data_IF_892589390696
#
_entry.id   IF_892589390696
#
_cell.length_a   1.000
_cell.length_b   1.000
_cell.length_c   1.000
_cell.angle_alpha   90.00
_cell.angle_beta   90.00
_cell.angle_gamma   90.00
#
_symmetry.space_group_name_H-M   'P 1'
#
loop_
_entity.id
_entity.type
_entity.pdbx_description
1 polymer ?
#
# COMPACT_ATOMS: atom_id res chain seq x y z
N UNK A 1 69.89 11.49 54.63
CA UNK A 1 69.11 10.53 55.45
C UNK A 1 67.44 10.05 55.39
N UNK A 2 66.91 10.71 54.94
CA UNK A 2 66.10 9.21 54.55
C UNK A 2 65.03 9.30 55.98
N UNK A 3 63.90 8.97 55.74
CA UNK A 3 62.60 8.73 54.85
C UNK A 3 61.02 9.16 55.58
N UNK A 4 60.43 9.55 54.63
CA UNK A 4 58.71 9.39 54.72
C UNK A 4 58.15 8.64 54.72
N UNK A 5 56.54 8.53 54.99
CA UNK A 5 55.84 8.06 54.20
C UNK A 5 54.18 8.35 55.12
N UNK A 6 53.15 9.30 54.27
CA UNK A 6 52.37 9.74 55.13
C UNK A 6 50.61 8.89 54.65
N UNK A 7 49.69 9.64 55.38
CA UNK A 7 48.31 9.59 54.86
C UNK A 7 47.74 7.99 54.50
N UNK A 8 46.18 8.22 55.36
CA UNK A 8 44.56 8.60 55.44
C UNK A 8 44.05 8.27 56.54
N UNK A 9 42.98 9.15 56.61
CA UNK A 9 41.62 9.03 57.48
C UNK A 9 40.59 7.99 57.52
N UNK A 10 40.08 7.41 58.22
CA UNK A 10 38.31 7.10 57.71
C UNK A 10 37.77 7.00 59.05
N UNK A 11 36.65 7.24 58.37
CA UNK A 11 35.44 7.84 60.05
C UNK A 11 34.41 6.90 60.06
N UNK A 12 33.68 7.47 61.65
CA UNK A 12 33.05 6.58 62.50
C UNK A 12 31.78 5.81 61.51
N UNK A 13 31.23 4.62 62.25
CA UNK A 13 30.01 4.33 61.69
C UNK A 13 29.08 3.80 63.20
N UNK A 14 27.58 3.50 62.94
CA UNK A 14 26.42 2.75 63.65
C UNK A 14 25.67 3.57 64.37
N UNK A 15 24.62 3.65 64.08
CA UNK A 15 22.85 2.74 63.83
C UNK A 15 21.55 2.95 63.67
N UNK A 16 20.56 3.39 62.80
CA UNK A 16 19.19 3.32 62.83
C UNK A 16 18.53 2.78 63.90
N UNK A 17 16.76 2.79 63.66
CA UNK A 17 15.94 3.36 62.33
C UNK A 17 15.02 3.90 62.92
N UNK A 18 14.32 4.88 61.33
CA UNK A 18 12.74 4.43 60.86
C UNK A 18 12.78 5.47 59.77
N UNK A 19 12.30 5.45 58.83
CA UNK A 19 11.27 5.10 57.88
C UNK A 19 11.33 5.32 56.47
N UNK A 20 11.55 5.15 55.51
CA UNK A 20 11.04 6.19 54.31
C UNK A 20 10.19 5.74 53.32
N UNK A 21 9.14 6.59 53.36
CA UNK A 21 8.04 7.12 52.30
C UNK A 21 8.62 7.55 51.21
N UNK A 22 9.47 6.20 50.10
CA UNK A 22 9.65 7.08 49.19
C UNK A 22 9.22 5.75 47.84
N UNK A 23 8.85 5.85 46.69
CA UNK A 23 8.24 4.81 45.84
C UNK A 23 7.93 3.30 45.56
N UNK A 24 6.58 3.53 45.19
CA UNK A 24 6.00 2.69 44.36
C UNK A 24 4.66 3.06 43.78
N UNK A 25 5.28 3.93 42.55
CA UNK A 25 4.56 3.91 41.21
C UNK A 25 4.97 2.91 40.39
N UNK A 26 3.76 2.17 40.47
CA UNK A 26 3.75 0.77 39.77
C UNK A 26 3.92 0.69 38.40
N UNK A 27 5.51 0.17 37.90
CA UNK A 27 6.18 -0.36 36.11
C UNK A 27 4.61 -1.16 36.19
N UNK A 28 3.52 -0.76 35.78
CA UNK A 28 2.54 -1.52 34.44
C UNK A 28 2.99 -3.17 33.46
N UNK A 29 3.30 -4.00 33.93
CA UNK A 29 3.92 -4.75 32.99
C UNK A 29 2.98 -4.31 31.37
N UNK A 30 3.76 -4.79 30.16
CA UNK A 30 3.06 -4.77 29.21
C UNK A 30 1.98 -6.07 29.01
N UNK A 31 2.00 -6.98 29.60
CA UNK A 31 0.98 -7.92 30.02
C UNK A 31 -0.55 -7.30 30.68
N UNK A 32 -0.03 -6.61 31.60
CA UNK A 32 -1.41 -5.71 32.38
C UNK A 32 -2.23 -4.64 31.29
N UNK A 33 -1.37 -4.00 30.48
CA UNK A 33 -1.82 -3.11 29.76
C UNK A 33 -2.14 -3.78 28.58
N UNK A 34 -1.88 -4.88 27.90
CA UNK A 34 -2.80 -5.61 27.12
C UNK A 34 -4.57 -6.28 27.50
N UNK A 35 -3.67 -6.62 28.48
CA UNK A 35 -5.07 -7.29 29.19
C UNK A 35 -6.27 -6.28 29.46
N UNK A 36 -5.82 -5.28 29.88
CA UNK A 36 -6.76 -3.82 30.15
C UNK A 36 -7.27 -3.37 28.86
N UNK A 37 -6.02 -3.28 27.53
CA UNK A 37 -6.90 -2.87 26.09
C UNK A 37 -7.70 -3.79 25.74
N UNK A 38 -7.47 -5.11 25.72
CA UNK A 38 -8.20 -6.85 25.51
C UNK A 38 -9.61 -6.61 26.26
N UNK A 39 -9.98 -6.25 27.46
CA UNK A 39 -11.40 -5.65 28.09
C UNK A 39 -11.49 -4.34 27.43
N UNK A 40 -11.45 -3.95 26.74
CA UNK A 40 -11.86 -2.00 26.36
C UNK A 40 -12.24 -3.10 25.01
N UNK A 41 -12.21 -3.19 24.35
CA UNK A 41 -12.32 -4.47 22.69
C UNK A 41 -14.10 -4.69 22.90
N UNK A 42 -14.39 -3.23 22.53
CA UNK A 42 -16.13 -3.60 22.51
C UNK A 42 -16.31 -5.17 21.63
N UNK A 43 -17.37 -5.46 22.13
CA UNK A 43 -17.69 -7.33 22.32
C UNK A 43 -18.20 -7.22 20.61
N UNK A 44 -18.71 -6.13 19.71
CA UNK A 44 -19.70 -6.59 18.23
C UNK A 44 -18.57 -5.64 17.12
N UNK A 45 -17.51 -4.91 17.87
CA UNK A 45 -16.45 -4.34 16.48
C UNK A 45 -15.52 -6.15 15.97
N UNK A 46 -15.15 -6.38 14.82
CA UNK A 46 -14.00 -7.23 14.59
C UNK A 46 -12.59 -6.71 14.96
N UNK A 47 -12.00 -7.92 15.53
CA UNK A 47 -10.82 -7.53 16.29
C UNK A 47 -9.69 -6.89 14.76
N UNK A 48 -9.32 -5.85 15.60
CA UNK A 48 -7.46 -5.69 14.86
C UNK A 48 -6.85 -6.39 14.82
N UNK A 49 -5.97 -6.67 13.43
CA UNK A 49 -4.71 -7.64 13.50
C UNK A 49 -4.19 -6.88 14.11
N UNK A 50 -2.77 -7.52 14.69
CA UNK A 50 -1.86 -7.35 15.12
C UNK A 50 -0.74 -6.51 13.86
N UNK A 51 -0.51 -5.42 13.70
CA UNK A 51 0.77 -4.99 12.63
C UNK A 51 1.41 -5.98 11.98
N UNK A 52 2.32 -6.52 12.80
CA UNK A 52 3.35 -7.63 11.96
C UNK A 52 2.55 -8.64 11.60
N UNK A 53 1.20 -9.15 11.26
CA UNK A 53 0.71 -10.04 10.59
C UNK A 53 -0.53 -9.45 9.87
N UNK A 54 -0.81 -8.54 10.15
CA UNK A 54 -1.37 -8.00 8.51
C UNK A 54 -0.64 -7.78 7.42
N UNK A 55 -1.42 -7.75 6.05
CA UNK A 55 -1.39 -7.20 5.11
C UNK A 55 -1.68 -5.77 5.08
N UNK A 56 -0.51 -4.49 5.63
CA UNK A 56 -1.24 -3.16 5.46
C UNK A 56 -0.88 -2.29 4.39
N UNK A 57 -2.53 -2.26 3.64
CA UNK A 57 -2.75 -0.97 3.00
C UNK A 57 -2.77 0.24 3.40
N UNK A 58 -1.65 0.75 3.00
CA UNK A 58 -2.07 2.50 3.42
C UNK A 58 -2.88 3.29 1.77
N UNK A 59 -3.33 4.02 2.41
CA UNK A 59 -4.26 4.99 1.49
C UNK A 59 -4.35 6.40 1.85
N UNK A 60 -4.21 7.18 0.99
CA UNK A 60 -4.24 8.44 0.88
C UNK A 60 -5.86 8.62 1.64
N UNK A 61 -5.65 10.31 2.14
CA UNK A 61 -7.00 10.85 2.01
C UNK A 61 -7.97 10.85 0.31
N UNK A 62 -6.94 11.79 -0.04
CA UNK A 62 -7.22 12.45 -1.33
C UNK A 62 -7.48 10.45 -2.34
N UNK A 63 -6.97 10.05 -1.74
CA UNK A 63 -7.27 8.87 -3.03
C UNK A 63 -8.24 7.95 -2.40
N UNK A 64 -8.53 7.57 -1.47
CA UNK A 64 -9.95 7.37 -0.86
C UNK A 64 -10.72 8.09 -0.80
N UNK A 65 -11.33 9.15 -0.68
CA UNK A 65 -11.96 10.26 -0.98
C UNK A 65 -11.76 11.63 -1.84
N UNK A 66 -12.90 11.58 -2.79
CA UNK A 66 -12.80 12.62 -3.26
C UNK A 66 -12.71 13.96 -2.67
N UNK A 67 -11.62 15.01 -2.46
CA UNK A 67 -11.29 15.83 -1.96
C UNK A 67 -10.52 17.15 -3.10
N UNK A 68 -11.42 17.16 -3.93
CA UNK A 68 -11.04 17.82 -5.35
C UNK A 68 -11.69 19.58 -5.00
N UNK A 69 -12.64 19.71 -4.37
CA UNK A 69 -13.18 20.72 -4.00
C UNK A 69 -12.14 21.42 -3.02
N UNK A 70 -11.72 20.73 -2.16
CA UNK A 70 -11.35 20.63 -1.06
C UNK A 70 -9.31 21.52 -1.23
N UNK A 71 -9.02 20.38 -2.22
CA UNK A 71 -8.14 20.84 -3.00
C UNK A 71 -7.70 21.88 -3.77
N UNK A 72 -8.84 22.38 -4.13
CA UNK A 72 -8.69 23.81 -5.04
C UNK A 72 -8.78 24.84 -4.18
N UNK A 73 -9.57 24.75 -2.77
CA UNK A 73 -9.36 25.57 -1.86
C UNK A 73 -8.42 26.19 -1.31
N UNK A 74 -7.24 24.99 -1.04
CA UNK A 74 -6.15 24.76 -0.20
C UNK A 74 -5.20 25.53 -1.34
N UNK A 75 -5.49 25.33 -2.44
CA UNK A 75 -4.36 25.49 -3.28
C UNK A 75 -4.57 27.25 -3.85
N UNK A 76 -5.80 27.43 -3.90
CA UNK A 76 -6.17 28.92 -4.36
C UNK A 76 -6.11 29.97 -2.79
N UNK A 77 -6.75 29.35 -2.06
CA UNK A 77 -6.89 30.61 -0.55
C UNK A 77 -6.01 30.27 0.45
N UNK A 78 -5.12 28.82 0.67
CA UNK A 78 -4.43 28.78 1.31
C UNK A 78 -4.87 27.32 2.58
N UNK A 79 -4.20 27.72 3.69
CA UNK A 79 -4.33 26.62 4.69
C UNK A 79 -5.76 27.18 5.33
N UNK A 80 -6.37 28.47 6.00
CA UNK A 80 -7.15 28.74 7.30
C UNK A 80 -8.45 28.51 6.35
N UNK A 81 -8.82 28.91 5.07
CA UNK A 81 -9.80 28.82 4.10
C UNK A 81 -10.03 27.38 4.21
N UNK A 82 -9.25 26.57 3.81
CA UNK A 82 -9.26 25.29 3.95
C UNK A 82 -9.85 24.38 5.13
N UNK A 83 -8.95 24.85 6.18
CA UNK A 83 -9.59 24.81 7.74
C UNK A 83 -11.10 24.71 7.62
N UNK A 84 -11.33 26.48 7.58
CA UNK A 84 -12.80 26.66 7.65
C UNK A 84 -13.81 25.87 6.75
N UNK A 85 -13.66 25.40 5.87
CA UNK A 85 -14.23 24.84 4.83
C UNK A 85 -14.48 23.05 5.66
N UNK A 86 -13.16 22.71 5.93
CA UNK A 86 -13.32 20.91 6.75
C UNK A 86 -14.36 21.36 8.10
N UNK A 87 -14.62 22.50 8.77
CA UNK A 87 -15.26 22.41 9.80
C UNK A 87 -16.59 22.93 9.85
N UNK A 88 -16.40 23.45 8.29
CA UNK A 88 -18.40 24.17 7.74
C UNK A 88 -18.60 22.93 7.78
N UNK A 89 -18.26 21.85 6.70
CA UNK A 89 -18.91 20.64 6.36
C UNK A 89 -18.63 19.55 7.30
N UNK A 90 -18.26 19.34 8.34
CA UNK A 90 -17.83 18.34 9.35
C UNK A 90 -18.59 17.09 9.48
N UNK A 91 -20.20 17.36 9.13
CA UNK A 91 -21.21 16.32 8.82
C UNK A 91 -21.46 15.74 8.10
N UNK A 92 -21.00 17.13 6.29
CA UNK A 92 -21.05 16.27 5.29
C UNK A 92 -20.30 15.00 4.56
N UNK A 93 -20.08 14.52 4.11
CA UNK A 93 -19.40 12.76 4.10
C UNK A 93 -18.69 13.13 2.54
N UNK A 94 -17.55 13.03 2.61
CA UNK A 94 -16.76 13.19 1.14
C UNK A 94 -17.54 12.21 0.18
N UNK A 95 -17.58 12.49 -1.55
CA UNK A 95 -17.65 11.44 -1.94
C UNK A 95 -16.48 10.44 -2.16
N UNK A 96 -17.17 9.48 -2.58
CA UNK A 96 -16.18 8.01 -2.66
C UNK A 96 -15.17 8.51 -3.68
N UNK A 97 -13.39 7.85 -3.27
CA UNK A 97 -12.63 8.67 -4.27
C UNK A 97 -12.11 7.02 -5.33
N UNK A 98 -11.17 7.23 -5.64
CA UNK A 98 -10.59 5.87 -6.85
C UNK A 98 -10.12 4.94 -6.16
N UNK A 99 -9.65 4.81 -4.64
CA UNK A 99 -9.19 3.76 -3.92
C UNK A 99 -10.52 3.22 -3.22
N UNK A 100 -11.43 3.60 -2.85
CA UNK A 100 -13.33 3.22 -2.14
C UNK A 100 -13.32 1.72 -2.59
N UNK A 101 -13.74 1.58 -4.24
CA UNK A 101 -14.00 0.24 -4.32
C UNK A 101 -12.99 -0.78 -3.73
N UNK A 102 -11.91 -0.41 -3.81
CA UNK A 102 -10.60 -1.72 -3.94
C UNK A 102 -10.33 -1.92 -2.10
N UNK A 103 -10.65 -0.76 -1.26
CA UNK A 103 -10.96 -1.20 0.20
C UNK A 103 -11.85 -1.42 0.33
N UNK A 104 -13.75 -1.51 -0.01
CA UNK A 104 -14.54 -2.43 -0.12
C UNK A 104 -14.16 -3.94 -0.67
N UNK A 105 -13.29 -4.22 -1.46
CA UNK A 105 -13.32 -5.83 -2.18
C UNK A 105 -12.32 -5.97 -1.08
N UNK A 106 -11.22 -5.01 -0.68
CA UNK A 106 -10.43 -5.84 1.25
C UNK A 106 -11.43 -6.39 1.64
N UNK A 107 -12.33 -5.47 2.40
CA UNK A 107 -12.95 -5.55 3.90
C UNK A 107 -13.69 -6.57 3.06
N UNK A 108 -14.30 -7.09 2.19
CA UNK A 108 -15.18 -8.33 1.88
C UNK A 108 -14.17 -9.77 1.98
N UNK A 109 -12.78 -9.90 1.33
CA UNK A 109 -12.03 -10.79 1.64
C UNK A 109 -12.00 -11.37 3.21
N UNK A 110 -11.66 -9.93 3.75
CA UNK A 110 -11.75 -10.03 5.05
C UNK A 110 -12.76 -10.57 5.82
N UNK A 111 -13.88 -10.56 5.55
CA UNK A 111 -15.03 -10.87 6.00
C UNK A 111 -14.97 -12.72 5.42
N UNK A 112 -14.66 -13.33 4.56
CA UNK A 112 -14.11 -14.59 3.98
C UNK A 112 -13.13 -15.22 5.02
N UNK A 113 -12.13 -14.42 4.98
CA UNK A 113 -10.91 -14.84 5.84
C UNK A 113 -11.43 -14.85 7.25
N UNK A 114 -11.52 -14.16 8.57
CA UNK A 114 -12.63 -14.41 9.48
C UNK A 114 -13.25 -15.23 9.44
N UNK A 115 -14.22 -15.56 8.43
CA UNK A 115 -15.16 -16.75 8.59
C UNK A 115 -14.77 -18.63 8.50
N UNK A 116 -13.22 -17.88 7.83
CA UNK A 116 -12.30 -19.39 7.24
C UNK A 116 -11.20 -19.80 8.44
N UNK A 117 -10.86 -18.56 9.04
CA UNK A 117 -10.10 -18.07 10.25
C UNK A 117 -9.78 -17.54 11.19
N UNK A 118 -10.89 -17.75 12.02
CA UNK A 118 -11.42 -16.77 13.25
C UNK A 118 -10.48 -16.28 13.69
N UNK A 119 -9.24 -16.61 14.34
CA UNK A 119 -8.19 -16.17 15.18
C UNK A 119 -7.21 -15.93 14.32
N UNK A 120 -7.57 -15.60 13.02
CA UNK A 120 -6.08 -15.68 12.39
C UNK A 120 -5.51 -13.57 12.27
N UNK A 121 -4.86 -13.46 12.45
CA UNK A 121 -4.55 -11.79 11.93
C UNK A 121 -3.50 -11.76 10.79
N UNK A 122 -3.90 -13.02 10.17
CA UNK A 122 -3.46 -12.36 8.41
C UNK A 122 -4.95 -12.22 7.82
N UNK A 123 -4.94 -11.06 8.14
CA UNK A 123 -5.61 -10.24 7.19
C UNK A 123 -5.24 -9.03 6.40
N UNK A 124 -6.33 -7.90 5.76
CA UNK A 124 -5.57 -6.78 5.37
C UNK A 124 -5.70 -5.78 6.44
N UNK A 125 -5.13 -4.91 6.19
CA UNK A 125 -5.34 -3.92 7.53
C UNK A 125 -5.36 -2.67 7.01
N UNK A 126 -6.49 -1.57 6.65
CA UNK A 126 -6.29 -0.51 5.59
C UNK A 126 -5.94 0.67 6.94
N UNK A 127 -5.04 1.47 5.87
CA UNK A 127 -4.69 2.60 7.07
C UNK A 127 -4.42 4.05 6.21
N UNK A 128 -5.55 4.97 6.86
CA UNK A 128 -5.43 6.27 6.03
C UNK A 128 -4.18 7.06 6.77
N UNK A 129 -3.57 7.24 5.22
CA UNK A 129 -2.61 7.82 5.98
C UNK A 129 -2.26 9.85 5.20
N UNK A 130 -2.12 10.63 5.98
CA UNK A 130 -2.95 11.96 5.10
C UNK A 130 -1.43 13.18 6.20
N UNK A 131 -1.36 13.83 5.05
CA UNK A 131 -0.59 14.79 4.93
C UNK A 131 -1.26 16.40 5.35
N UNK A 132 -2.61 16.07 6.08
CA UNK A 132 -3.60 17.07 6.49
C UNK A 132 -3.40 17.72 7.96
N UNK A 133 -3.65 18.43 8.37
CA UNK A 133 -3.62 18.87 9.62
C UNK A 133 -5.46 18.17 10.15
N UNK A 134 -4.94 17.81 11.60
CA UNK A 134 -5.49 16.89 12.40
C UNK A 134 -6.50 17.54 12.72
N UNK A 135 -7.43 19.16 12.49
CA UNK A 135 -8.54 19.07 12.58
C UNK A 135 -9.43 18.46 11.22
N UNK A 136 -8.76 18.31 10.22
CA UNK A 136 -9.65 17.34 9.49
C UNK A 136 -9.64 16.22 9.30
N UNK A 137 -9.40 15.77 10.17
CA UNK A 137 -9.48 14.29 11.15
C UNK A 137 -11.23 14.06 11.36
N UNK A 138 -11.94 14.79 12.11
CA UNK A 138 -13.59 14.70 12.07
C UNK A 138 -13.87 14.45 11.01
N UNK A 139 -14.04 14.85 9.90
CA UNK A 139 -14.91 14.91 8.65
C UNK A 139 -14.56 13.63 8.16
N UNK A 140 -13.09 13.44 8.15
CA UNK A 140 -12.59 11.96 7.48
C UNK A 140 -13.35 10.86 8.22
N UNK A 141 -13.52 10.93 9.23
CA UNK A 141 -13.87 9.74 10.69
C UNK A 141 -15.18 9.88 10.89
N UNK A 142 -15.80 10.86 10.05
CA UNK A 142 -16.90 10.92 9.94
C UNK A 142 -18.14 10.66 8.50
N UNK A 143 -17.10 10.29 7.36
CA UNK A 143 -16.88 9.71 6.20
C UNK A 143 -16.84 8.11 6.30
N UNK A 144 -16.01 8.05 7.05
CA UNK A 144 -15.59 6.35 7.22
C UNK A 144 -16.53 6.06 8.03
N UNK A 145 -17.22 6.80 9.04
CA UNK A 145 -18.54 5.70 9.72
C UNK A 145 -19.73 5.52 8.95
N UNK A 146 -19.69 7.02 8.28
CA UNK A 146 -20.72 7.00 7.08
C UNK A 146 -21.16 5.64 6.34
N UNK A 147 -19.78 5.52 6.00
CA UNK A 147 -19.38 4.45 4.56
C UNK A 147 -19.55 2.95 5.25
N UNK A 148 -19.36 2.88 6.75
CA UNK A 148 -19.15 1.77 7.55
C UNK A 148 -17.81 0.74 6.93
N UNK A 149 -16.59 1.79 6.82
CA UNK A 149 -15.53 1.43 6.67
C UNK A 149 -15.01 1.04 8.07
N UNK A 150 -13.95 -0.30 8.00
CA UNK A 150 -13.16 -0.73 9.07
C UNK A 150 -12.00 -0.50 8.81
N UNK A 151 -11.61 0.95 9.25
CA UNK A 151 -10.61 1.71 9.29
C UNK A 151 -10.43 2.31 10.67
N UNK A 152 -9.37 1.50 11.38
CA UNK A 152 -9.10 2.07 12.73
C UNK A 152 -7.86 2.85 13.07
N UNK A 153 -7.02 2.70 12.06
CA UNK A 153 -5.33 3.57 12.10
C UNK A 153 -5.60 4.64 11.02
N UNK A 154 -5.35 5.32 11.80
CA UNK A 154 -5.06 6.65 11.09
C UNK A 154 -3.70 7.43 11.56
N UNK A 155 -3.04 7.92 10.43
CA UNK A 155 -1.73 8.82 10.79
C UNK A 155 -1.74 10.29 9.97
N UNK A 156 -1.89 11.10 10.49
CA UNK A 156 -2.02 12.75 10.43
C UNK A 156 -0.82 13.24 10.51
N UNK A 157 0.02 13.73 9.47
CA UNK A 157 1.47 14.18 9.70
C UNK A 157 1.74 15.83 9.41
N UNK A 158 0.14 16.64 9.42
CA UNK A 158 0.27 18.07 9.63
C UNK A 158 1.25 18.70 8.70
N UNK A 159 1.17 18.41 7.42
CA UNK A 159 2.61 18.56 6.48
C UNK A 159 3.53 17.98 5.69
N UNK A 160 3.91 17.15 7.09
CA UNK A 160 5.22 16.46 6.97
C UNK A 160 4.98 15.28 6.24
N UNK A 161 6.29 14.72 5.52
CA UNK A 161 6.20 13.67 4.42
C UNK A 161 5.59 12.54 5.35
N UNK A 162 4.80 11.93 4.60
CA UNK A 162 4.10 10.27 5.37
C UNK A 162 5.40 9.02 5.71
N UNK A 163 6.36 9.16 4.52
CA UNK A 163 6.86 8.13 4.13
C UNK A 163 7.86 6.97 5.65
N UNK A 164 8.40 7.88 6.44
CA UNK A 164 8.52 7.30 7.54
C UNK A 164 7.87 6.59 8.20
N UNK A 165 6.45 6.88 8.31
CA UNK A 165 5.75 6.52 9.17
C UNK A 165 5.15 5.13 8.23
N UNK A 166 4.76 4.86 6.67
CA UNK A 166 4.65 3.99 6.01
C UNK A 166 6.00 3.05 6.30
N UNK A 167 7.25 3.17 6.98
CA UNK A 167 7.98 2.18 6.83
C UNK A 167 7.43 1.31 8.71
N UNK A 168 6.99 2.63 9.38
CA UNK A 168 6.90 2.21 10.79
C UNK A 168 5.89 0.68 10.78
N UNK A 169 5.06 1.38 10.15
CA UNK A 169 3.48 0.64 10.00
C UNK A 169 3.69 -0.60 9.18
N UNK A 170 4.80 -0.75 8.40
CA UNK A 170 4.68 -2.07 7.70
C UNK A 170 4.12 -2.14 6.48
N UNK A 171 3.92 -1.19 5.61
CA UNK A 171 3.22 -1.06 4.28
C UNK A 171 3.69 -2.01 3.23
N UNK A 172 2.54 -3.18 2.88
CA UNK A 172 3.06 -3.71 1.85
C UNK A 172 2.86 -2.70 0.62
N UNK A 173 1.44 -1.36 0.81
CA UNK A 173 1.21 -1.09 -0.80
C UNK A 173 0.91 0.02 -0.14
N UNK A 174 1.24 1.28 -0.49
CA UNK A 174 0.86 2.56 -0.52
C UNK A 174 -0.17 3.02 -1.52
N UNK A 175 -1.20 3.92 -1.42
CA UNK A 175 -1.85 4.00 -3.07
C UNK A 175 -2.15 5.55 -2.61
N UNK A 176 -1.79 6.64 -3.41
CA UNK A 176 -2.12 8.10 -3.11
C UNK A 176 -2.42 9.07 -4.51
N UNK A 177 -3.21 10.38 -4.38
CA UNK A 177 -3.10 11.24 -5.56
C UNK A 177 -1.97 12.06 -5.52
N UNK A 178 -1.03 11.39 -4.80
CA UNK A 178 0.21 12.36 -4.74
C UNK A 178 1.47 11.66 -5.26
N UNK A 179 1.92 11.81 -6.27
CA UNK A 179 2.99 11.42 -7.59
C UNK A 179 4.11 11.61 -6.71
N UNK A 180 4.57 12.77 -5.79
CA UNK A 180 5.82 13.07 -5.42
C UNK A 180 6.05 11.71 -3.74
N UNK A 181 4.84 12.04 -3.12
CA UNK A 181 4.72 10.46 -2.34
C UNK A 181 4.74 9.35 -2.71
N UNK A 182 4.45 9.15 -3.89
CA UNK A 182 4.65 7.79 -4.16
C UNK A 182 5.95 7.42 -5.25
N UNK A 183 6.25 8.10 -5.18
CA UNK A 183 7.72 8.72 -5.81
C UNK A 183 9.14 8.12 -4.34
N UNK A 184 8.72 9.24 -3.69
CA UNK A 184 9.70 8.82 -2.22
C UNK A 184 9.02 7.73 -1.87
N UNK A 185 7.96 7.08 -1.74
CA UNK A 185 7.59 6.05 -0.90
C UNK A 185 8.41 4.75 -1.94
N UNK A 186 8.48 4.68 -3.75
CA UNK A 186 9.09 3.36 -4.41
C UNK A 186 10.30 3.76 -3.80
N UNK A 187 11.48 4.98 -3.76
CA UNK A 187 12.64 4.95 -3.20
C UNK A 187 13.17 4.39 -2.15
N UNK A 188 12.17 4.25 -1.17
CA UNK A 188 12.31 3.97 0.08
C UNK A 188 12.38 2.07 0.14
N UNK A 189 11.29 1.85 -1.09
CA UNK A 189 11.36 0.23 -0.93
C UNK A 189 9.54 -0.27 -0.73
N UNK A 190 9.14 1.07 -0.61
CA UNK A 190 7.66 0.16 -0.67
C UNK A 190 7.08 0.38 -1.74
N UNK A 191 6.48 -0.84 -1.89
CA UNK A 191 5.32 -0.99 -3.46
C UNK A 191 4.30 0.34 -3.22
N UNK A 192 4.58 0.98 -4.15
CA UNK A 192 3.37 2.59 -4.67
C UNK A 192 2.62 2.90 -5.63
N UNK A 193 2.13 3.31 -5.95
CA UNK A 193 1.07 3.59 -7.37
C UNK A 193 0.28 5.25 -6.77
N UNK A 194 0.39 5.74 -7.72
CA UNK A 194 -0.43 6.83 -7.82
C UNK A 194 -1.72 6.75 -8.35
N UNK A 195 -2.73 7.21 -7.58
CA UNK A 195 -4.23 7.00 -8.24
C UNK A 195 -4.37 8.06 -9.13
N UNK A 196 -5.60 8.24 -9.64
CA UNK A 196 -6.65 9.31 -10.52
C UNK A 196 -7.80 9.09 -10.19
N UNK A 197 -8.76 9.84 -9.98
CA UNK A 197 -10.01 9.98 -10.05
C UNK A 197 -10.70 9.71 -11.44
N UNK A 198 -11.39 8.52 -11.77
CA UNK A 198 -12.16 8.40 -12.50
C UNK A 198 -12.93 8.97 -13.25
N UNK A 199 -13.12 9.05 -14.72
CA UNK A 199 -14.03 9.74 -15.21
C UNK A 199 -15.75 9.71 -14.69
N UNK A 200 -15.88 8.30 -14.55
CA UNK A 200 -17.31 7.82 -14.50
C UNK A 200 -17.38 6.78 -13.04
N UNK A 201 -18.69 7.45 -12.13
CA UNK A 201 -19.08 6.44 -11.28
C UNK A 201 -19.32 4.95 -12.10
N UNK A 202 -17.89 4.37 -11.89
CA UNK A 202 -18.52 2.75 -12.22
C UNK A 202 -18.69 1.95 -11.43
N UNK A 203 -19.74 1.20 -11.49
CA UNK A 203 -20.62 0.06 -9.87
C UNK A 203 -19.17 -1.26 -10.32
N UNK A 204 -18.53 -1.31 -9.39
CA UNK A 204 -17.34 -2.51 -9.67
C UNK A 204 -18.23 -3.42 -8.67
N UNK A 205 -17.91 -4.53 -8.83
CA UNK A 205 -18.83 -5.73 -7.78
C UNK A 205 -17.70 -6.07 -6.41
N UNK A 206 -18.47 -6.03 -5.70
CA UNK A 206 -17.61 -5.92 -4.39
C UNK A 206 -17.63 -7.39 -3.48
N UNK A 207 -17.87 -8.70 -4.86
CA UNK A 207 -18.06 -10.01 -4.19
C UNK A 207 -16.39 -10.46 -4.60
N UNK A 208 -15.32 -10.01 -4.88
CA UNK A 208 -13.85 -10.34 -5.37
C UNK A 208 -13.47 -8.72 -5.49
N UNK A 209 -12.01 -9.19 -4.66
CA UNK A 209 -10.78 -8.20 -5.25
C UNK A 209 -10.42 -8.69 -6.42
N UNK A 210 -10.34 -7.74 -7.35
CA UNK A 210 -9.36 -7.75 -8.92
C UNK A 210 -8.43 -7.09 -8.75
N UNK A 211 -6.77 -7.96 -8.88
CA UNK A 211 -6.00 -6.40 -9.28
C UNK A 211 -5.18 -7.24 -10.20
N UNK A 212 -5.30 -6.14 -10.82
CA UNK A 212 -4.27 -6.36 -12.62
C UNK A 212 -3.16 -5.45 -12.49
N UNK A 213 -1.75 -6.34 -12.49
CA UNK A 213 -0.79 -5.68 -13.18
C UNK A 213 -0.40 -5.70 -14.29
N UNK A 214 0.29 -4.72 -15.34
CA UNK A 214 1.64 -4.98 -15.62
C UNK A 214 2.89 -5.90 -15.46
N UNK A 215 3.47 -6.14 -16.64
CA UNK A 215 4.70 -7.20 -16.10
C UNK A 215 6.22 -6.06 -16.17
N UNK A 216 6.70 -5.61 -17.01
CA UNK A 216 7.59 -4.83 -17.20
C UNK A 216 7.86 -3.29 -16.10
N UNK A 217 8.85 -2.87 -15.40
CA UNK A 217 8.53 -2.00 -14.30
C UNK A 217 7.89 -2.20 -13.07
N UNK A 218 6.70 -3.09 -13.18
CA UNK A 218 5.83 -3.34 -12.26
C UNK A 218 6.08 -4.48 -10.96
N UNK A 219 5.89 -5.54 -12.11
CA UNK A 219 6.37 -6.74 -11.24
C UNK A 219 7.84 -7.06 -11.82
N UNK A 220 8.40 -7.06 -12.45
CA UNK A 220 9.34 -7.09 -13.26
C UNK A 220 10.15 -5.84 -13.29
N UNK A 221 11.75 -5.85 -13.50
CA UNK A 221 12.46 -4.95 -13.58
C UNK A 221 12.67 -4.03 -14.97
N UNK A 222 13.23 -3.10 -14.96
CA UNK A 222 12.94 -2.25 -16.37
C UNK A 222 13.83 -2.81 -17.39
N UNK A 223 14.94 -4.14 -16.94
CA UNK A 223 15.90 -4.57 -17.67
C UNK A 223 15.26 -4.54 -18.96
N UNK A 224 14.30 -4.86 -19.80
CA UNK A 224 13.86 -5.23 -20.91
C UNK A 224 13.47 -3.94 -21.68
N UNK A 225 13.09 -3.16 -20.62
CA UNK A 225 12.83 -1.45 -21.53
C UNK A 225 14.56 -0.97 -21.99
N UNK A 226 15.30 -1.00 -21.07
CA UNK A 226 16.78 -0.97 -21.25
C UNK A 226 17.10 -1.61 -22.61
N UNK A 227 16.97 -2.98 -22.59
CA UNK A 227 17.41 -3.63 -24.00
C UNK A 227 16.40 -3.36 -25.15
N UNK A 228 15.19 -2.71 -24.52
CA UNK A 228 14.78 -2.32 -25.97
C UNK A 228 15.18 -0.86 -26.54
N UNK A 229 15.57 -0.34 -25.81
CA UNK A 229 16.09 1.76 -25.96
C UNK A 229 17.43 1.19 -26.13
N UNK A 230 18.33 0.66 -25.92
CA UNK A 230 19.42 1.09 -26.46
C UNK A 230 19.96 -0.21 -27.72
N UNK A 231 19.19 -0.97 -28.00
CA UNK A 231 19.35 -2.17 -28.73
C UNK A 231 18.48 -2.48 -29.73
N UNK A 232 17.11 -1.73 -29.65
CA UNK A 232 15.90 -2.49 -30.18
C UNK A 232 15.68 -3.73 -30.23
N UNK A 233 14.24 -4.13 -30.87
CA UNK A 233 13.23 -5.06 -31.00
C UNK A 233 13.75 -6.11 -31.18
N UNK A 234 14.52 -6.69 -31.75
CA UNK A 234 15.42 -7.63 -32.40
C UNK A 234 16.47 -8.17 -31.29
N UNK A 235 17.31 -7.46 -30.93
CA UNK A 235 18.19 -7.86 -29.89
C UNK A 235 16.83 -8.28 -28.51
N UNK A 236 16.04 -7.67 -28.16
CA UNK A 236 15.10 -8.02 -27.30
C UNK A 236 14.95 -9.47 -27.48
N UNK A 237 13.91 -10.01 -27.89
CA UNK A 237 13.76 -11.00 -28.32
C UNK A 237 15.05 -12.18 -28.74
N UNK A 238 16.06 -11.97 -29.17
CA UNK A 238 16.86 -13.01 -28.81
C UNK A 238 17.59 -12.84 -27.72
N UNK A 239 17.79 -11.76 -26.55
CA UNK A 239 17.78 -11.88 -25.30
C UNK A 239 16.44 -12.59 -24.63
N UNK A 240 15.87 -12.35 -24.69
CA UNK A 240 14.74 -13.42 -23.60
C UNK A 240 14.84 -14.56 -24.28
N UNK A 241 14.92 -15.07 -25.71
CA UNK A 241 14.98 -16.13 -25.95
C UNK A 241 16.35 -17.04 -25.07
N UNK A 242 17.61 -16.07 -24.69
CA UNK A 242 18.39 -16.79 -24.14
C UNK A 242 18.65 -16.93 -22.83
N UNK A 243 17.83 -16.06 -22.16
CA UNK A 243 17.54 -16.05 -20.95
C UNK A 243 16.32 -16.76 -20.52
N UNK A 244 15.80 -17.35 -21.51
CA UNK A 244 13.55 -17.54 -21.08
C UNK A 244 14.05 -18.28 -19.82
N UNK A 245 14.90 -19.38 -18.99
CA UNK A 245 14.91 -19.79 -18.30
C UNK A 245 15.82 -19.10 -16.45
N UNK A 246 16.31 -17.92 -16.88
CA UNK A 246 16.69 -16.93 -15.91
C UNK A 246 15.62 -15.95 -15.58
N UNK A 247 15.29 -15.90 -14.14
CA UNK A 247 13.91 -15.05 -14.05
C UNK A 247 14.33 -13.85 -14.04
N UNK A 248 13.46 -13.00 -14.38
CA UNK A 248 13.55 -11.30 -14.36
C UNK A 248 13.90 -11.14 -12.94
N UNK A 249 14.92 -10.06 -13.10
CA UNK A 249 15.25 -8.87 -11.46
C UNK A 249 13.43 -8.20 -11.10
N UNK A 250 13.17 -8.44 -9.99
CA UNK A 250 11.75 -7.88 -9.16
C UNK A 250 11.75 -6.08 -9.68
N UNK A 251 10.62 -5.96 -9.58
CA UNK A 251 9.69 -4.95 -9.66
C UNK A 251 9.73 -4.39 -8.76
N UNK A 252 8.74 -2.87 -8.15
CA UNK A 252 8.30 -2.67 -6.83
C UNK A 252 7.58 -3.18 -6.59
N UNK A 253 6.11 -3.75 -7.26
CA UNK A 253 5.07 -4.04 -7.09
C UNK A 253 5.42 -5.95 -6.83
N UNK A 254 6.43 -6.56 -7.10
CA UNK A 254 6.76 -7.98 -6.73
C UNK A 254 6.26 -8.27 -5.37
N UNK A 255 6.94 -7.79 -4.03
CA UNK A 255 6.13 -8.19 -2.84
C UNK A 255 5.40 -7.98 -2.36
N UNK A 256 4.06 -6.99 -2.85
CA UNK A 256 2.72 -7.03 -3.16
C UNK A 256 1.94 -8.06 -3.83
N UNK A 257 2.42 -8.39 -4.68
CA UNK A 257 2.08 -9.74 -4.62
C UNK A 257 2.64 -11.15 -4.86
N UNK A 258 3.35 -11.19 -3.69
CA UNK A 258 3.80 -12.34 -2.87
C UNK A 258 2.96 -12.48 -1.89
N UNK A 259 2.03 -11.47 -1.36
CA UNK A 259 1.83 -11.22 -0.71
C UNK A 259 0.23 -11.35 -0.64
N UNK A 260 -0.70 -11.04 -1.91
CA UNK A 260 -1.67 -11.42 -2.03
C UNK A 260 -1.48 -12.78 -2.90
N UNK A 261 -0.55 -13.79 -3.26
CA UNK A 261 -0.26 -15.23 -3.68
C UNK A 261 -0.73 -15.56 -2.17
N UNK A 262 0.11 -15.56 -1.24
CA UNK A 262 -0.02 -15.73 0.17
C UNK A 262 -1.51 -16.15 0.78
N UNK A 263 -2.13 -14.70 0.71
CA UNK A 263 -4.05 -14.91 0.85
C UNK A 263 -4.21 -15.91 -0.10
N UNK A 264 -4.03 -15.28 -1.05
CA UNK A 264 -5.16 -16.77 -2.22
C UNK A 264 -4.64 -18.39 -1.95
N UNK A 265 -3.24 -18.45 -1.02
CA UNK A 265 -3.05 -19.64 -0.67
C UNK A 265 -4.14 -20.30 0.61
N UNK A 266 -4.29 -19.24 1.45
CA UNK A 266 -5.39 -19.79 2.43
C UNK A 266 -6.24 -20.18 1.89
N UNK A 267 -7.13 -19.72 1.03
CA UNK A 267 -8.38 -20.05 0.65
C UNK A 267 -8.10 -21.38 -0.16
N UNK A 268 -7.16 -21.55 -1.21
CA UNK A 268 -6.83 -22.41 -1.39
C UNK A 268 -6.45 -24.29 -0.65
N UNK A 269 -6.06 -23.99 0.35
CA UNK A 269 -6.03 -25.00 1.40
C UNK A 269 -7.12 -25.30 2.22
N UNK A 270 -8.00 -24.29 2.38
CA UNK A 270 -9.24 -25.12 2.80
C UNK A 270 -10.64 -25.37 1.27
N UNK A 271 -10.14 -25.61 0.18
CA UNK A 271 -10.60 -26.47 -0.85
C UNK A 271 -11.50 -24.89 -1.80
N UNK A 272 -11.09 -23.64 -1.33
CA UNK A 272 -11.86 -22.76 -2.28
C UNK A 272 -10.79 -21.88 -3.48
N UNK A 273 -10.57 -22.86 -3.97
CA UNK A 273 -9.28 -22.67 -5.09
C UNK A 273 -10.05 -21.85 -6.30
N UNK A 274 -11.37 -22.56 -6.70
CA UNK A 274 -12.19 -21.83 -7.84
C UNK A 274 -12.80 -20.65 -7.20
N UNK A 275 -13.17 -20.84 -6.00
CA UNK A 275 -14.05 -19.49 -5.05
C UNK A 275 -13.07 -18.56 -4.53
N UNK A 276 -12.02 -18.30 -4.54
CA UNK A 276 -10.83 -17.35 -4.33
C UNK A 276 -11.69 -16.00 -4.34
N UNK A 277 -11.68 -15.17 -3.49
CA UNK A 277 -12.33 -13.94 -3.78
C UNK A 277 -10.93 -12.92 -3.81
N UNK A 278 -10.13 -13.29 -4.43
CA UNK A 278 -8.60 -12.23 -4.73
C UNK A 278 -8.05 -13.44 -6.22
N UNK A 279 -8.49 -12.11 -7.08
CA UNK A 279 -8.14 -12.18 -8.44
C UNK A 279 -7.01 -11.55 -8.84
N UNK A 280 -5.72 -12.12 -9.39
CA UNK A 280 -4.73 -11.64 -9.64
C UNK A 280 -4.69 -11.33 -11.72
N UNK A 281 -4.39 -10.53 -12.00
CA UNK A 281 -4.23 -10.45 -13.58
C UNK A 281 -2.92 -9.83 -14.03
N UNK A 282 -2.22 -10.50 -14.58
CA UNK A 282 -1.05 -10.26 -15.71
C UNK A 282 -1.75 -9.51 -17.37
N UNK A 283 -1.29 -8.13 -17.01
CA UNK A 283 -1.56 -7.49 -18.81
C UNK A 283 -0.64 -6.84 -19.29
N UNK A 284 -0.22 -7.90 -19.82
CA UNK A 284 1.43 -6.91 -20.67
C UNK A 284 1.46 -6.88 -22.10
N UNK A 285 2.70 -5.62 -22.40
CA UNK A 285 2.24 -5.52 -23.71
C UNK A 285 3.40 -6.87 -24.66
N UNK A 286 4.11 -7.65 -23.46
CA UNK A 286 5.19 -8.77 -24.20
C UNK A 286 3.78 -9.39 -25.33
N UNK A 287 4.50 -10.29 -25.96
CA UNK A 287 4.11 -11.46 -26.89
C UNK A 287 4.25 -12.35 -26.38
N UNK A 288 2.91 -12.91 -26.51
CA UNK A 288 3.59 -14.76 -26.13
C UNK A 288 4.27 -15.65 -26.43
N UNK A 289 3.92 -15.53 -27.63
CA UNK A 289 5.29 -16.29 -28.78
C UNK A 289 6.72 -15.62 -27.92
N UNK A 290 7.30 -14.81 -28.59
CA UNK A 290 8.53 -14.48 -28.76
C UNK A 290 9.27 -13.69 -26.59
N UNK A 291 8.06 -13.27 -25.98
CA UNK A 291 8.93 -12.93 -24.75
C UNK A 291 8.26 -13.54 -23.25
N UNK A 292 6.80 -13.40 -23.78
CA UNK A 292 5.80 -13.94 -22.55
C UNK A 292 6.24 -15.49 -21.82
N UNK A 293 6.95 -16.39 -22.02
CA UNK A 293 7.74 -17.71 -21.79
C UNK A 293 8.71 -17.34 -20.36
N UNK A 294 9.51 -16.12 -20.53
CA UNK A 294 10.33 -15.85 -19.58
C UNK A 294 9.53 -15.37 -18.18
N UNK A 295 8.35 -14.39 -18.30
CA UNK A 295 7.71 -13.61 -17.66
C UNK A 295 7.28 -14.79 -16.44
N UNK A 296 6.17 -15.88 -17.20
CA UNK A 296 5.11 -16.86 -16.74
C UNK A 296 6.30 -18.20 -15.69
N UNK A 297 7.62 -18.42 -16.76
CA UNK A 297 8.56 -19.10 -16.15
C UNK A 297 9.56 -18.17 -14.29
N UNK A 298 9.45 -16.80 -14.73
CA UNK A 298 9.77 -16.14 -13.37
C UNK A 298 8.96 -16.08 -12.32
N UNK A 299 7.42 -15.80 -12.77
CA UNK A 299 6.20 -15.96 -11.92
C UNK A 299 6.55 -17.38 -10.95
N UNK A 300 6.71 -18.27 -11.48
CA UNK A 300 6.51 -19.84 -11.33
C UNK A 300 8.40 -19.94 -10.28
N UNK A 301 8.95 -19.50 -10.72
CA UNK A 301 10.12 -19.53 -10.43
C UNK A 301 9.86 -18.69 -8.40
N UNK A 302 9.44 -17.22 -8.53
CA UNK A 302 8.89 -17.01 -7.24
C UNK A 302 7.78 -17.70 -6.38
N UNK A 303 7.11 -18.87 -6.91
CA UNK A 303 5.98 -19.71 -6.21
C UNK A 303 5.04 -19.01 -6.44
N UNK A 304 4.50 -17.75 -7.09
CA UNK A 304 3.65 -16.96 -7.50
C UNK A 304 2.83 -17.89 -8.64
N UNK A 305 1.73 -17.53 -8.84
CA UNK A 305 0.15 -17.84 -9.62
C UNK A 305 -0.49 -16.27 -9.97
N UNK A 306 -0.63 -16.18 -11.42
CA UNK A 306 -1.74 -15.43 -11.80
C UNK A 306 -3.25 -15.91 -12.18
N UNK A 307 -4.10 -15.62 -11.98
CA UNK A 307 -5.31 -16.67 -12.49
C UNK A 307 -5.82 -16.26 -13.79
N UNK A 308 -4.87 -15.12 -14.53
CA UNK A 308 -5.52 -15.07 -15.85
C UNK A 308 -4.10 -14.17 -16.51
N UNK A 309 -3.45 -14.63 -17.46
CA UNK A 309 -2.22 -13.77 -17.67
C UNK A 309 -2.81 -13.52 -19.56
N UNK A 310 -2.81 -11.74 -19.59
CA UNK A 310 -3.31 -11.57 -20.95
C UNK A 310 -2.04 -10.92 -21.45
N UNK A 311 -1.33 -11.42 -22.71
CA UNK A 311 -0.34 -11.11 -23.41
C UNK A 311 -0.49 -10.19 -25.32
N UNK A 312 -0.52 -8.84 -24.59
CA UNK A 312 -1.14 -8.17 -25.71
C UNK A 312 -0.33 -7.95 -27.18
N UNK A 313 1.03 -8.24 -27.54
CA UNK A 313 2.06 -7.77 -28.19
C UNK A 313 2.19 -6.80 -28.75
N UNK A 314 1.47 -5.86 -27.75
CA UNK A 314 1.66 -4.10 -28.37
C UNK A 314 0.29 -3.72 -27.90
N UNK A 315 -0.97 -4.56 -28.16
CA UNK A 315 -2.27 -3.98 -28.85
C UNK A 315 -2.33 -3.23 -27.30
N UNK A 316 -3.56 -2.00 -27.33
CA UNK A 316 -4.02 -1.62 -26.69
C UNK A 316 -4.50 -2.41 -25.28
N UNK A 317 -4.39 -2.01 -23.97
CA UNK A 317 -4.97 -2.50 -22.57
C UNK A 317 -6.04 -2.07 -22.16
N UNK A 318 -6.45 -1.30 -22.92
CA UNK A 318 -8.14 -0.49 -22.46
C UNK A 318 -8.93 -1.26 -22.52
N UNK A 319 -9.34 -2.06 -24.00
CA UNK A 319 -10.47 -2.91 -24.04
C UNK A 319 -10.85 -4.48 -23.11
N UNK A 320 -9.40 -4.96 -22.75
CA UNK A 320 -9.17 -6.25 -21.85
C UNK A 320 -9.97 -5.58 -20.52
N UNK A 321 -8.93 -4.46 -19.90
CA UNK A 321 -9.44 -4.07 -18.81
C UNK A 321 -10.88 -3.47 -18.67
N UNK A 322 -11.36 -3.08 -19.86
CA UNK A 322 -12.87 -3.35 -19.09
C UNK A 322 -13.77 -4.33 -19.32
N UNK A 323 -12.96 -5.59 -20.00
CA UNK A 323 -13.75 -6.35 -19.34
C UNK A 323 -13.54 -7.22 -17.90
N UNK A 324 -12.26 -7.41 -18.02
CA UNK A 324 -11.84 -7.75 -16.17
C UNK A 324 -12.61 -7.05 -15.15
N UNK A 325 -12.55 -5.90 -15.43
CA UNK A 325 -13.12 -4.77 -14.29
C UNK A 325 -12.53 -4.90 -12.95
N UNK A 326 -10.89 -4.67 -13.23
CA UNK A 326 -9.98 -4.62 -11.89
C UNK A 326 -10.41 -4.01 -10.96
N UNK A 327 -10.19 -3.90 -9.42
CA UNK A 327 -10.54 -2.60 -8.59
C UNK A 327 -9.22 -1.74 -8.37
N UNK A 328 -7.93 -2.05 -9.03
CA UNK A 328 -7.30 -1.06 -9.75
C UNK A 328 -5.91 -2.31 -10.56
N UNK A 329 -5.75 -1.24 -11.27
CA UNK A 329 -4.50 -1.70 -12.39
C UNK A 329 -3.44 -1.07 -12.64
N UNK A 330 -2.38 -1.41 -12.65
CA UNK A 330 -1.06 -0.87 -12.11
C UNK A 330 0.09 -0.83 -13.45
N UNK A 331 0.51 0.14 -13.63
CA UNK A 331 0.87 0.26 -15.08
C UNK A 331 2.06 1.07 -14.67
N UNK A 332 3.43 1.42 -15.64
CA UNK A 332 4.50 2.30 -14.72
C UNK A 332 3.86 3.55 -16.28
N UNK A 333 3.59 3.23 -17.60
CA UNK A 333 3.17 4.33 -18.36
C UNK A 333 2.02 4.82 -18.50
N UNK A 334 2.12 6.32 -18.15
CA UNK A 334 0.66 7.06 -18.25
C UNK A 334 0.41 7.13 -19.33
N UNK A 335 0.42 6.45 -20.46
CA UNK A 335 0.06 6.28 -21.72
C UNK A 335 -1.07 4.92 -21.70
N UNK A 336 -0.72 4.15 -20.77
CA UNK A 336 -1.15 2.84 -20.38
C UNK A 336 -2.73 3.27 -19.09
N UNK A 337 -2.11 3.83 -18.52
CA UNK A 337 -2.93 4.30 -17.22
C UNK A 337 -3.93 5.57 -17.87
N UNK A 338 -3.83 6.55 -18.76
CA UNK A 338 -4.95 6.90 -19.37
C UNK A 338 -5.85 6.25 -20.49
N UNK A 339 -4.93 5.40 -21.15
CA UNK A 339 -5.64 4.56 -21.81
C UNK A 339 -7.04 3.54 -21.28
N UNK A 340 -6.75 3.04 -20.34
CA UNK A 340 -7.30 2.50 -18.96
C UNK A 340 -8.36 3.29 -18.21
N UNK A 341 -7.81 4.96 -18.14
CA UNK A 341 -8.97 5.39 -17.71
C UNK A 341 -10.12 5.81 -18.58
N UNK A 342 -9.76 6.05 -20.10
CA UNK A 342 -10.63 6.27 -20.82
C UNK A 342 -11.93 5.03 -20.84
N UNK A 343 -11.14 3.51 -21.05
CA UNK A 343 -11.83 2.52 -20.73
C UNK A 343 -13.15 2.69 -19.12
N UNK A 344 -12.87 3.49 -18.20
CA UNK A 344 -13.84 3.30 -16.96
C UNK A 344 -12.93 2.44 -15.93
N UNK A 345 -11.48 2.29 -16.33
CA UNK A 345 -10.96 1.33 -15.30
C UNK A 345 -10.46 2.43 -14.16
N UNK A 346 -9.79 2.14 -13.34
CA UNK A 346 -9.25 2.69 -12.05
C UNK A 346 -7.73 2.21 -12.26
N UNK A 347 -6.91 2.96 -12.95
CA UNK A 347 -5.71 2.67 -12.88
C UNK A 347 -4.95 3.41 -12.13
N UNK A 348 -3.49 3.02 -12.14
CA UNK A 348 -2.62 3.49 -10.91
C UNK A 348 -1.33 3.68 -11.42
N UNK A 349 -0.58 4.96 -11.30
CA UNK A 349 0.69 4.68 -11.96
C UNK A 349 1.71 4.28 -11.01
N UNK A 350 2.76 3.29 -11.52
CA UNK A 350 4.04 3.24 -10.71
C UNK A 350 4.91 3.67 -11.07
N UNK A 351 5.88 5.15 -10.99
CA UNK A 351 6.97 6.02 -11.18
C UNK A 351 7.83 5.23 -10.87
N UNK A 352 8.75 3.87 -11.34
CA UNK A 352 9.79 3.44 -11.34
C UNK A 352 10.18 2.96 -13.09
N UNK A 353 11.21 2.70 -13.26
CA UNK A 353 12.31 2.29 -14.23
C UNK A 353 12.72 3.63 -14.97
N UNK A 354 13.53 3.56 -16.23
CA UNK A 354 14.18 4.20 -17.01
C UNK A 354 13.33 5.08 -17.91
N UNK A 355 11.86 4.77 -18.22
CA UNK A 355 10.76 5.74 -18.63
C UNK A 355 10.70 6.78 -17.96
N UNK A 356 10.27 6.33 -16.96
CA UNK A 356 10.43 8.00 -16.28
C UNK A 356 11.53 9.19 -15.81
N UNK A 357 13.11 8.76 -16.31
CA UNK A 357 13.76 9.35 -16.67
C UNK A 357 13.90 10.77 -17.80
N UNK A 358 13.54 9.97 -18.95
CA UNK A 358 13.33 10.58 -20.38
C UNK A 358 12.26 11.21 -20.68
N UNK A 359 10.97 11.09 -19.94
CA UNK A 359 9.94 12.16 -19.43
C UNK A 359 10.20 13.37 -19.10
N UNK A 360 11.36 13.12 -18.25
CA UNK A 360 11.24 14.55 -17.12
C UNK A 360 12.73 14.66 -17.58
N UNK A 361 13.17 14.52 -18.56
CA UNK A 361 14.59 15.43 -19.67
C UNK A 361 13.46 16.36 -20.62
N UNK A 362 12.33 15.91 -21.00
CA UNK A 362 11.32 16.06 -22.54
C UNK A 362 10.62 17.12 -22.09
N UNK A 363 10.79 17.17 -20.94
CA UNK A 363 10.18 18.58 -19.74
C UNK A 363 10.48 19.54 -19.77
N UNK A 364 12.34 19.37 -19.51
CA UNK A 364 13.20 20.73 -19.67
C UNK A 364 13.49 21.41 -20.62
N UNK A 365 13.37 20.72 -21.84
CA UNK A 365 13.81 21.38 -22.93
C UNK A 365 12.47 22.25 -23.60
#
# INVERSE_FOLDING_TARGET
>A
MSSPVAVAEASAGTTSPAGSVVEEAAALSTADAKAFHDNLAPKKKPKTPKPQNAVTIAVSSRALFDMREERRVYGEQGVEAYLALQIEKEEEPFKQGPAFPFVQALEAVNIRLRHLYPDSDQIFDVVLMTNHHAQVGVRLINSINHYGLNIERFCMTGGKSPIGYLKAYLTNLYLSADAEKVQEAIEEGIAAATMFNPPEDRVLKNDELRVAFDGDAVLFSDESEIIVKEHGLDTFFEHEKKFVDNPLAQGPLKMFLETLGRMQRKFHVKGERLGCPIRTYLVTARSAASSGARALKTLRTWGLEVDEALFLAGAPKGPLLEKIRPHVFFDDQMFHVEGAHEHGTVAAHVPFGIGQKYNKSQKKK
#
